data_IF_208525634769
#
_entry.id   IF_208525634769
#
_cell.length_a   1.000
_cell.length_b   1.000
_cell.length_c   1.000
_cell.angle_alpha   90.00
_cell.angle_beta   90.00
_cell.angle_gamma   90.00
#
_symmetry.space_group_name_H-M   'P 1'
#
loop_
_entity.id
_entity.type
_entity.pdbx_description
1 polymer ?
#
# COMPACT_ATOMS: atom_id res chain seq x y z
N UNK A 1 -9.72 1.22 7.01
CA UNK A 1 -10.75 0.66 7.67
C UNK A 1 -10.84 0.14 8.92
N UNK A 2 -11.67 -0.02 9.70
CA UNK A 2 -12.27 -0.29 10.69
C UNK A 2 -13.06 -1.61 10.70
N UNK A 3 -13.35 -2.30 9.33
CA UNK A 3 -13.85 -3.06 9.01
C UNK A 3 -13.40 -4.61 9.98
N UNK A 4 -11.67 -4.67 9.62
CA UNK A 4 -10.85 -5.33 10.19
C UNK A 4 -11.04 -5.75 11.84
N UNK A 5 -11.58 -5.06 12.87
CA UNK A 5 -11.64 -4.95 14.04
C UNK A 5 -13.41 -5.79 13.76
N UNK A 6 -13.71 -6.40 13.35
CA UNK A 6 -14.57 -7.25 13.75
C UNK A 6 -14.83 -8.73 13.73
N UNK A 7 -13.62 -9.02 13.26
CA UNK A 7 -12.55 -9.87 12.98
C UNK A 7 -11.65 -10.19 13.77
N UNK A 8 -11.06 -9.52 14.98
CA UNK A 8 -10.89 -9.79 15.93
C UNK A 8 -10.56 -10.92 16.74
N UNK A 9 -11.50 -11.61 17.24
CA UNK A 9 -11.59 -12.78 17.84
C UNK A 9 -11.56 -13.70 16.89
N UNK A 10 -11.11 -13.66 15.73
CA UNK A 10 -11.02 -15.04 14.58
C UNK A 10 -9.31 -14.11 14.29
N UNK A 11 -9.45 -13.77 14.30
CA UNK A 11 -7.74 -13.27 13.85
C UNK A 11 -6.82 -13.20 15.09
N UNK A 12 -7.16 -13.23 16.41
CA UNK A 12 -6.10 -13.05 17.20
C UNK A 12 -5.71 -14.02 17.78
N UNK A 13 -6.63 -15.47 17.64
CA UNK A 13 -5.93 -16.89 18.13
C UNK A 13 -5.40 -17.17 17.16
N UNK A 14 -5.42 -16.70 15.85
CA UNK A 14 -4.59 -17.39 14.57
C UNK A 14 -2.92 -16.34 14.41
N UNK A 15 -2.72 -14.75 15.26
CA UNK A 15 -2.33 -14.45 15.50
C UNK A 15 -1.01 -14.97 16.37
N UNK A 16 -1.76 -15.44 17.47
CA UNK A 16 -1.14 -16.09 18.72
C UNK A 16 -0.49 -17.28 18.15
N UNK A 17 -0.24 -18.32 16.89
CA UNK A 17 -0.20 -19.22 16.25
C UNK A 17 0.84 -19.03 14.99
N UNK A 18 1.20 -17.50 15.24
CA UNK A 18 1.72 -16.98 13.62
C UNK A 18 1.56 -17.65 12.75
N UNK A 19 0.28 -17.43 12.69
CA UNK A 19 -0.37 -17.89 11.43
C UNK A 19 -1.56 -16.40 10.86
N UNK A 20 -1.56 -15.31 11.54
CA UNK A 20 -2.05 -13.93 11.25
C UNK A 20 -1.40 -12.98 11.55
N UNK A 21 -1.48 -12.04 10.28
CA UNK A 21 -0.81 -10.82 10.84
C UNK A 21 -1.62 -9.52 10.18
N UNK A 22 -1.69 -8.36 10.48
CA UNK A 22 -2.33 -7.35 9.69
C UNK A 22 -1.77 -6.71 8.84
N UNK A 23 -1.74 -5.56 8.09
CA UNK A 23 -1.22 -4.64 6.91
C UNK A 23 -2.43 -3.38 6.99
N UNK A 24 -1.92 -2.55 7.46
CA UNK A 24 -3.11 -0.89 7.16
C UNK A 24 -2.38 0.48 6.85
N UNK A 25 -2.60 0.55 5.56
CA UNK A 25 -2.06 1.73 4.75
C UNK A 25 -2.41 3.08 5.34
N UNK A 26 -1.46 3.61 5.75
CA UNK A 26 -1.24 4.96 6.12
C UNK A 26 -0.51 6.11 4.58
N UNK A 27 -1.19 6.69 4.18
CA UNK A 27 -0.99 7.29 3.01
C UNK A 27 -0.21 9.12 3.40
N UNK A 28 -0.76 9.31 4.40
CA UNK A 28 -0.36 10.90 5.34
C UNK A 28 -1.52 10.60 6.47
N UNK A 29 -0.65 11.84 7.35
CA UNK A 29 -1.20 12.15 8.33
C UNK A 29 -2.12 13.62 8.53
N UNK A 30 -2.03 14.63 7.46
CA UNK A 30 -2.83 15.33 7.04
C UNK A 30 -4.16 14.60 6.45
N UNK A 31 -5.16 15.57 7.26
CA UNK A 31 -6.63 14.93 6.67
C UNK A 31 -7.43 15.78 5.73
N UNK A 32 -6.52 17.12 4.78
CA UNK A 32 -6.86 18.05 3.72
C UNK A 32 -6.61 16.74 2.87
N UNK A 33 -5.18 16.14 2.78
CA UNK A 33 -4.54 15.46 1.69
C UNK A 33 -5.71 14.50 1.59
N UNK A 34 -5.54 13.66 3.19
CA UNK A 34 -6.70 12.32 3.26
C UNK A 34 -7.76 12.12 2.37
N UNK A 35 -8.90 13.85 2.34
CA UNK A 35 -9.97 14.03 1.60
C UNK A 35 -9.94 14.08 0.61
N UNK A 36 -9.41 14.67 0.14
CA UNK A 36 -9.07 14.80 -1.49
C UNK A 36 -8.48 13.66 -2.36
N UNK A 37 -7.28 13.12 -1.54
CA UNK A 37 -6.54 11.81 -2.46
C UNK A 37 -7.42 10.48 -2.08
N UNK A 38 -8.15 10.33 -1.07
CA UNK A 38 -8.48 9.23 -0.74
C UNK A 38 -10.23 9.57 0.20
N UNK A 39 -11.07 10.17 -0.34
CA UNK A 39 -12.50 10.93 -0.07
C UNK A 39 -13.08 9.74 0.59
N UNK A 40 -12.95 8.53 0.25
CA UNK A 40 -14.14 7.49 0.56
C UNK A 40 -13.71 6.13 1.74
N UNK A 41 -11.86 6.55 1.95
CA UNK A 41 -11.25 5.85 2.59
C UNK A 41 -11.09 6.28 4.21
N UNK A 42 -11.26 5.45 5.29
CA UNK A 42 -10.80 5.88 6.29
C UNK A 42 -9.49 7.08 7.21
N UNK A 43 -10.41 8.04 7.47
CA UNK A 43 -9.42 8.95 8.05
C UNK A 43 -7.92 8.84 8.66
N UNK A 44 -7.37 9.39 8.40
CA UNK A 44 -5.49 8.75 9.12
C UNK A 44 -5.45 8.35 10.65
N UNK A 45 -6.48 9.59 11.12
CA UNK A 45 -6.55 8.89 12.73
C UNK A 45 -7.56 8.43 13.17
N UNK A 46 -8.52 7.36 11.65
CA UNK A 46 -8.87 6.33 12.77
C UNK A 46 -8.41 5.05 11.91
N UNK A 47 -7.08 5.11 10.93
CA UNK A 47 -6.57 3.76 10.79
C UNK A 47 -5.57 3.44 11.81
N UNK A 48 -4.88 5.00 12.76
CA UNK A 48 -4.04 5.11 13.44
C UNK A 48 -4.65 4.22 14.95
N UNK A 49 -6.02 4.61 14.88
CA UNK A 49 -6.93 3.55 16.54
C UNK A 49 -6.90 2.18 15.84
N UNK A 50 -7.24 2.26 14.32
CA UNK A 50 -7.25 0.49 14.14
C UNK A 50 -6.02 -0.18 14.56
N UNK A 51 -4.83 0.77 14.25
CA UNK A 51 -3.32 -0.33 14.57
C UNK A 51 -3.45 -0.39 16.32
N UNK A 52 -3.91 0.42 16.87
CA UNK A 52 -3.69 0.33 18.43
C UNK A 52 -4.74 -0.84 18.78
N UNK A 53 -5.90 -0.68 18.18
CA UNK A 53 -7.11 -1.70 18.91
C UNK A 53 -6.62 -3.25 18.23
N UNK A 54 -5.88 -3.28 16.75
CA UNK A 54 -5.42 -4.82 16.66
C UNK A 54 -4.07 -5.11 17.59
N UNK A 55 -3.15 -4.03 17.85
CA UNK A 55 -2.11 -4.80 18.87
C UNK A 55 -2.25 -4.82 19.68
N UNK A 56 -3.36 -4.09 20.21
CA UNK A 56 -3.88 -4.70 21.65
C UNK A 56 -4.92 -6.26 22.05
N UNK A 57 -4.84 -6.13 21.32
CA UNK A 57 -5.98 -7.36 20.67
C UNK A 57 -4.41 -8.58 20.52
N UNK A 58 -3.53 -8.51 20.61
CA UNK A 58 -2.38 -9.45 20.44
C UNK A 58 -2.16 -9.44 18.45
N UNK A 59 -2.65 -8.40 18.05
CA UNK A 59 -2.17 -9.18 16.63
C UNK A 59 -0.89 -8.01 15.96
N UNK A 60 -0.38 -8.71 15.01
CA UNK A 60 0.68 -7.72 14.74
C UNK A 60 0.35 -7.38 13.71
N UNK A 61 0.90 -6.01 13.62
CA UNK A 61 0.51 -4.81 12.27
C UNK A 61 1.62 -4.51 11.61
N UNK A 62 1.89 -4.75 10.71
CA UNK A 62 2.40 -3.71 9.69
C UNK A 62 1.39 -2.85 9.18
N UNK A 63 2.35 -1.68 8.81
CA UNK A 63 1.98 -0.40 7.84
C UNK A 63 2.67 -0.58 6.65
N UNK A 64 1.55 -0.41 5.62
CA UNK A 64 2.10 0.67 4.22
C UNK A 64 1.67 2.06 4.57
N UNK A 65 3.11 2.47 3.96
CA UNK A 65 3.51 3.86 3.43
C UNK A 65 3.04 4.35 2.09
N UNK A 66 1.89 4.60 2.07
CA UNK A 66 1.59 4.32 0.31
C UNK A 66 0.25 5.22 0.20
N UNK A 67 0.22 5.96 -0.97
CA UNK A 67 1.69 5.96 -2.19
C UNK A 67 2.11 7.05 -1.69
N UNK A 68 3.68 7.08 -1.67
CA UNK A 68 4.48 7.99 -1.56
C UNK A 68 4.70 8.78 -2.96
N UNK A 69 4.02 9.85 -2.54
CA UNK A 69 3.84 11.06 -3.67
C UNK A 69 4.89 11.71 -3.79
N UNK A 70 6.14 12.29 -4.54
CA UNK A 70 6.93 13.38 -4.13
C UNK A 70 6.10 14.85 -3.78
N UNK A 71 6.88 15.52 -2.64
CA UNK A 71 6.54 16.86 -2.43
C UNK A 71 4.97 16.80 -2.25
N UNK A 72 4.25 15.54 -1.51
CA UNK A 72 2.96 15.53 -1.23
C UNK A 72 2.78 15.04 0.25
N UNK A 73 2.84 13.46 -0.12
CA UNK A 73 3.52 12.61 1.03
C UNK A 73 4.36 12.39 1.56
N UNK A 74 5.35 12.22 0.55
CA UNK A 74 6.87 12.13 0.56
C UNK A 74 7.51 13.11 2.27
N UNK A 75 6.74 14.32 2.55
CA UNK A 75 7.81 15.07 3.32
C UNK A 75 7.09 14.05 4.62
N UNK A 76 6.49 13.37 4.35
CA UNK A 76 5.47 13.27 6.09
C UNK A 76 6.43 11.37 6.27
N UNK A 77 7.01 10.85 5.11
CA UNK A 77 7.30 9.63 5.86
C UNK A 77 8.23 9.18 7.29
N UNK A 78 8.44 10.15 7.94
CA UNK A 78 9.26 9.56 9.13
C UNK A 78 7.85 9.88 10.27
N UNK A 79 7.00 10.65 9.81
CA UNK A 79 5.96 11.39 10.77
C UNK A 79 4.94 10.22 10.94
N UNK A 80 4.70 9.57 9.89
CA UNK A 80 4.02 8.36 9.81
C UNK A 80 4.34 7.48 10.60
N UNK A 81 5.61 6.99 10.21
CA UNK A 81 6.53 5.87 10.87
C UNK A 81 6.47 5.95 12.70
N UNK A 82 6.68 7.17 13.09
CA UNK A 82 6.29 7.27 14.04
C UNK A 82 5.34 6.98 14.84
N UNK A 83 4.24 7.87 14.01
CA UNK A 83 2.84 7.76 14.32
C UNK A 83 2.30 6.00 14.69
N UNK A 84 2.74 5.61 13.71
CA UNK A 84 2.77 4.00 13.02
C UNK A 84 3.12 3.55 14.51
N UNK A 85 4.62 3.39 14.99
CA UNK A 85 5.34 2.88 15.28
C UNK A 85 4.37 3.18 16.87
N UNK A 86 3.84 4.32 17.48
CA UNK A 86 3.30 4.76 18.38
C UNK A 86 2.07 4.17 18.84
N UNK A 87 1.29 3.71 17.81
CA UNK A 87 0.07 3.10 17.38
C UNK A 87 0.68 1.54 17.74
N UNK A 88 1.28 0.96 17.71
CA UNK A 88 1.79 -0.39 18.21
C UNK A 88 2.35 -0.96 16.76
N UNK A 89 2.45 -0.52 15.71
CA UNK A 89 3.01 -1.16 14.76
C UNK A 89 4.29 -1.52 14.71
N UNK A 90 4.57 -2.78 14.34
CA UNK A 90 6.17 -3.64 14.34
C UNK A 90 6.73 -3.94 13.03
N UNK A 91 5.93 -3.62 11.88
CA UNK A 91 6.70 -3.25 10.34
C UNK A 91 6.21 -2.15 9.72
N UNK A 92 7.06 -1.87 8.62
CA UNK A 92 6.51 -1.14 7.53
C UNK A 92 7.33 -1.47 6.27
N UNK A 93 6.41 -0.86 5.36
CA UNK A 93 6.98 -0.70 4.21
C UNK A 93 6.86 0.02 3.13
N UNK A 94 7.10 0.74 2.04
CA UNK A 94 6.40 1.64 1.42
C UNK A 94 6.20 1.42 -0.04
N UNK A 95 5.29 1.65 -0.77
CA UNK A 95 5.19 1.91 -2.05
C UNK A 95 5.05 3.63 -3.01
N UNK A 96 6.21 3.84 -3.70
CA UNK A 96 5.91 5.12 -4.64
C UNK A 96 4.91 4.77 -5.36
N UNK A 97 3.98 5.87 -5.90
CA UNK A 97 2.90 6.25 -6.68
C UNK A 97 3.01 5.42 -7.87
N UNK A 98 2.20 5.19 -8.40
CA UNK A 98 2.06 4.23 -9.80
C UNK A 98 0.77 4.48 -10.44
N UNK A 99 1.21 4.89 -12.24
CA UNK A 99 0.47 5.69 -12.68
C UNK A 99 -0.14 4.40 -13.70
N UNK A 100 -0.28 3.16 -13.75
CA UNK A 100 -0.79 2.29 -14.67
C UNK A 100 -2.36 3.00 -15.66
N UNK A 101 -2.19 2.90 -16.49
CA UNK A 101 -2.71 3.22 -17.50
C UNK A 101 -4.03 4.26 -17.28
N UNK A 102 -5.69 4.02 -17.04
CA UNK A 102 -6.73 4.99 -16.31
C UNK A 102 -6.05 6.09 -15.22
N UNK A 103 -5.32 5.20 -14.42
CA UNK A 103 -4.92 6.27 -13.13
C UNK A 103 -3.95 7.22 -13.63
N UNK A 104 -3.63 7.45 -14.55
CA UNK A 104 -2.35 8.21 -14.67
C UNK A 104 -2.98 9.50 -15.14
N UNK A 105 -4.21 9.74 -16.24
CA UNK A 105 -5.11 11.24 -16.39
C UNK A 105 -5.42 11.49 -15.09
N UNK A 106 -6.19 10.47 -14.62
CA UNK A 106 -6.95 11.12 -12.77
C UNK A 106 -6.22 11.53 -12.01
N UNK A 107 -4.73 11.27 -11.86
CA UNK A 107 -4.40 11.74 -10.55
C UNK A 107 -3.45 13.23 -11.37
N UNK A 108 -3.02 13.37 -12.54
CA UNK A 108 -2.85 14.90 -13.21
C UNK A 108 -3.78 15.44 -12.72
N UNK A 109 -5.05 14.78 -13.12
CA UNK A 109 -6.15 15.58 -12.99
C UNK A 109 -6.13 16.62 -11.50
N UNK A 110 -6.47 15.11 -10.70
CA UNK A 110 -6.44 15.51 -9.35
C UNK A 110 -5.36 16.64 -8.94
N UNK A 111 -3.69 16.37 -9.36
CA UNK A 111 -2.57 16.87 -8.77
C UNK A 111 -3.09 18.47 -9.67
N UNK A 112 -3.61 18.50 -10.48
CA UNK A 112 -3.91 20.16 -11.33
C UNK A 112 -4.85 20.66 -9.99
N UNK A 113 -5.87 20.12 -9.88
CA UNK A 113 -6.73 21.02 -9.05
C UNK A 113 -6.66 20.90 -7.79
N UNK A 114 -5.50 20.45 -6.73
CA UNK A 114 -5.69 20.31 -5.60
C UNK A 114 -4.11 20.93 -5.10
N UNK A 115 -2.94 20.67 -6.32
CA UNK A 115 -1.53 20.93 -5.72
C UNK A 115 -1.08 21.49 -7.28
N UNK A 116 -1.84 22.52 -7.81
CA UNK A 116 -0.85 23.19 -9.36
C UNK A 116 0.37 24.11 -9.45
N UNK A 117 0.86 24.62 -8.30
CA UNK A 117 2.04 24.75 -8.12
C UNK A 117 2.93 23.69 -8.08
N UNK A 118 3.04 22.71 -7.71
CA UNK A 118 3.57 21.21 -7.32
C UNK A 118 3.42 20.26 -8.68
N UNK A 119 2.49 20.41 -9.67
CA UNK A 119 1.60 19.42 -10.27
C UNK A 119 3.14 19.42 -11.35
N UNK A 120 3.59 20.04 -11.86
CA UNK A 120 4.77 19.86 -13.28
C UNK A 120 6.16 19.23 -12.04
N UNK A 121 5.98 19.53 -11.40
CA UNK A 121 7.37 19.00 -10.49
C UNK A 121 7.16 17.56 -10.01
N UNK A 122 5.99 17.28 -9.50
CA UNK A 122 5.56 16.08 -9.36
C UNK A 122 5.71 15.31 -10.33
N UNK A 123 5.48 15.42 -11.24
CA UNK A 123 5.34 14.76 -12.76
C UNK A 123 6.70 14.62 -13.18
N UNK A 124 7.35 15.56 -13.06
CA UNK A 124 8.98 15.43 -13.59
C UNK A 124 9.59 14.73 -12.75
N UNK A 125 9.26 14.48 -11.19
CA UNK A 125 9.91 13.79 -10.56
C UNK A 125 9.71 11.75 -10.37
N UNK A 126 8.07 11.97 -10.92
CA UNK A 126 8.04 10.62 -10.71
C UNK A 126 8.42 9.81 -12.17
N UNK A 127 8.65 10.84 -13.57
CA UNK A 127 9.54 10.36 -14.89
C UNK A 127 10.96 10.03 -14.14
N UNK A 128 11.46 10.71 -13.36
CA UNK A 128 12.58 10.56 -12.66
C UNK A 128 12.74 8.77 -12.11
N UNK A 129 12.09 8.88 -10.99
CA UNK A 129 11.56 7.51 -10.20
C UNK A 129 11.55 6.41 -11.28
N UNK A 130 11.19 6.79 -12.46
CA UNK A 130 10.62 5.62 -13.63
C UNK A 130 11.59 5.68 -14.58
N UNK A 131 13.26 6.01 -14.82
CA UNK A 131 13.53 5.94 -16.01
C UNK A 131 13.16 6.81 -17.17
N UNK A 132 12.45 8.08 -17.34
CA UNK A 132 11.48 8.84 -17.60
C UNK A 132 10.27 8.77 -18.29
N UNK A 133 9.72 7.78 -17.82
CA UNK A 133 8.56 7.27 -18.06
C UNK A 133 7.61 7.72 -16.77
N UNK A 134 6.04 7.95 -17.33
CA UNK A 134 5.11 8.33 -16.33
C UNK A 134 4.74 6.67 -15.16
N UNK A 135 5.14 5.74 -16.00
CA UNK A 135 5.08 4.46 -15.18
C UNK A 135 6.02 3.30 -15.84
N UNK A 136 6.54 2.44 -15.17
CA UNK A 136 6.89 1.47 -15.23
C UNK A 136 6.28 0.05 -14.94
N UNK A 137 5.87 -1.15 -15.28
CA UNK A 137 5.63 -2.06 -15.14
C UNK A 137 6.30 -3.46 -14.29
N UNK A 138 7.43 -3.39 -14.31
CA UNK A 138 8.92 -3.79 -14.03
C UNK A 138 8.41 -4.44 -12.36
N UNK A 139 7.85 -5.06 -11.86
CA UNK A 139 8.14 -5.91 -10.31
C UNK A 139 9.06 -5.59 -9.40
N UNK A 140 10.35 -5.28 -10.29
CA UNK A 140 11.33 -5.13 -9.79
C UNK A 140 11.75 -3.51 -9.17
N UNK A 141 10.95 -2.66 -10.09
CA UNK A 141 11.45 -1.33 -10.07
C UNK A 141 9.81 -0.29 -9.81
N UNK A 142 8.58 -1.42 -10.14
CA UNK A 142 7.47 -0.59 -9.86
C UNK A 142 6.84 -0.55 -8.86
N UNK A 143 7.25 -0.83 -7.85
CA UNK A 143 7.15 -0.86 -6.29
C UNK A 143 7.79 0.77 -5.64
N UNK A 144 9.31 0.58 -5.78
CA UNK A 144 10.25 1.37 -4.98
C UNK A 144 11.15 2.94 -5.87
N UNK A 145 10.99 2.77 -7.52
CA UNK A 145 11.07 3.14 -8.62
C UNK A 145 13.22 2.97 -8.74
N UNK A 146 13.45 4.17 -9.23
CA UNK A 146 15.40 3.98 -9.55
C UNK A 146 15.98 5.78 -9.69
N UNK A 147 17.15 5.39 -9.30
CA UNK A 147 17.60 6.39 -9.46
C UNK A 147 18.24 7.46 -8.01
N UNK A 148 18.48 8.51 -7.88
CA UNK A 148 18.92 9.06 -6.63
C UNK A 148 17.77 9.55 -6.05
N UNK A 149 16.23 9.37 -6.60
CA UNK A 149 15.38 10.00 -5.75
C UNK A 149 14.89 8.90 -4.93
N UNK A 150 14.76 8.00 -5.35
CA UNK A 150 14.28 6.41 -4.87
C UNK A 150 15.37 5.96 -4.51
N UNK A 151 16.78 6.34 -3.91
CA UNK A 151 17.50 6.14 -3.18
C UNK A 151 17.39 7.27 -1.83
N UNK A 152 17.22 8.64 -2.34
CA UNK A 152 16.66 9.23 -0.92
C UNK A 152 15.36 8.90 -0.06
N UNK A 153 14.64 8.52 -0.78
CA UNK A 153 13.28 7.53 -0.28
C UNK A 153 13.68 6.45 0.60
N UNK A 154 14.08 5.44 -0.01
CA UNK A 154 15.13 3.74 0.71
C UNK A 154 15.21 4.35 1.95
N UNK A 155 16.77 5.60 1.84
CA UNK A 155 17.06 5.98 3.09
C UNK A 155 16.37 6.11 4.47
N UNK A 156 15.49 7.18 3.69
CA UNK A 156 15.18 8.17 4.65
C UNK A 156 13.74 6.88 5.05
N UNK A 157 13.40 6.18 4.46
CA UNK A 157 12.56 5.02 5.29
C UNK A 157 13.00 3.89 6.13
N UNK A 158 14.48 3.24 5.44
CA UNK A 158 14.99 2.27 6.02
C UNK A 158 15.65 2.89 7.58
N UNK A 159 16.24 4.22 7.44
CA UNK A 159 16.99 4.56 8.54
C UNK A 159 15.75 4.67 9.40
N UNK A 160 14.49 5.19 9.63
CA UNK A 160 13.66 5.51 10.46
C UNK A 160 12.39 4.43 11.17
N UNK A 161 12.96 3.29 9.87
CA UNK A 161 12.54 2.11 10.57
C UNK A 161 13.23 1.64 11.76
N UNK A 162 14.76 1.71 11.31
CA UNK A 162 15.59 0.94 11.87
C UNK A 162 16.01 1.73 13.45
N UNK A 163 15.51 3.19 13.90
CA UNK A 163 15.68 4.25 14.38
C UNK A 163 14.41 3.59 15.18
N UNK A 164 13.18 3.28 14.73
CA UNK A 164 12.02 2.89 15.40
C UNK A 164 11.68 1.55 15.67
N UNK A 165 13.15 0.45 15.73
CA UNK A 165 12.69 -0.91 15.50
C UNK A 165 11.63 -1.47 15.19
N UNK A 166 11.01 -0.86 13.96
CA UNK A 166 10.32 -1.58 13.05
C UNK A 166 10.40 -2.87 12.42
N UNK A 167 11.24 -3.78 12.69
CA UNK A 167 12.33 -4.49 11.72
C UNK A 167 11.45 -5.99 11.79
N UNK A 168 10.45 -6.02 12.71
CA UNK A 168 9.90 -6.91 13.69
C UNK A 168 9.80 -8.23 12.48
N UNK A 169 9.11 -7.61 11.44
CA UNK A 169 7.99 -8.42 10.48
C UNK A 169 9.24 -8.98 9.56
N UNK A 170 10.60 -9.08 9.61
CA UNK A 170 11.71 -10.10 9.04
C UNK A 170 11.83 -10.72 9.88
N UNK A 171 11.72 -10.62 11.10
CA UNK A 171 11.95 -11.89 12.03
C UNK A 171 10.67 -12.98 12.52
N UNK A 172 10.17 -12.44 13.96
CA UNK A 172 9.09 -13.64 14.36
C UNK A 172 8.02 -14.03 13.34
N UNK A 173 7.89 -12.88 12.71
CA UNK A 173 7.06 -12.94 11.57
C UNK A 173 6.56 -12.87 10.46
N UNK A 174 8.65 -12.75 10.14
CA UNK A 174 8.94 -12.98 8.43
C UNK A 174 8.48 -14.09 8.17
N UNK A 175 8.44 -15.04 8.13
CA UNK A 175 7.30 -16.68 7.93
C UNK A 175 6.28 -16.80 8.76
N UNK A 176 4.71 -16.53 8.58
CA UNK A 176 4.19 -16.75 9.18
C UNK A 176 4.03 -18.26 9.05
N UNK A 177 3.54 -19.10 9.99
CA UNK A 177 3.03 -20.55 9.78
C UNK A 177 2.17 -21.08 9.12
N UNK A 178 3.37 -21.88 8.11
CA UNK A 178 2.58 -22.61 7.07
C UNK A 178 2.56 -23.80 7.31
N UNK A 179 3.20 -24.38 7.89
CA UNK A 179 2.75 -25.83 8.39
C UNK A 179 1.69 -26.64 7.89
N UNK A 180 0.28 -25.79 8.01
CA UNK A 180 -0.80 -26.12 7.85
C UNK A 180 -1.32 -25.99 6.26
N UNK A 181 -0.54 -25.39 5.55
CA UNK A 181 -1.40 -24.44 4.77
C UNK A 181 -1.38 -26.28 3.74
N UNK A 182 -2.22 -26.29 2.99
CA UNK A 182 -2.74 -27.46 2.12
C UNK A 182 -2.54 -26.65 0.19
N UNK A 183 -2.08 -27.13 -0.53
CA UNK A 183 -2.30 -26.59 -1.99
C UNK A 183 -3.77 -27.12 -2.37
N UNK A 184 -4.70 -26.62 -2.90
CA UNK A 184 -5.76 -26.57 -3.57
C UNK A 184 -5.88 -28.14 -4.49
N UNK A 185 -6.43 -29.23 -4.21
CA UNK A 185 -6.09 -30.81 -5.00
C UNK A 185 -6.95 -30.66 -6.47
N UNK A 186 -7.87 -29.41 -7.04
CA UNK A 186 -8.35 -28.94 -8.11
C UNK A 186 -7.77 -27.18 -7.95
N UNK A 187 -6.94 -27.64 -9.71
CA UNK A 187 -6.58 -25.79 -9.85
C UNK A 187 -7.59 -25.98 -11.23
N UNK A 188 -8.56 -25.30 -11.24
CA UNK A 188 -9.31 -25.29 -12.96
C UNK A 188 -8.78 -24.95 -13.93
N UNK A 189 -8.94 -25.87 -15.03
CA UNK A 189 -8.21 -25.69 -16.24
C UNK A 189 -7.81 -23.92 -16.42
N UNK A 190 -7.07 -23.44 -16.95
CA UNK A 190 -7.32 -22.05 -17.64
C UNK A 190 -7.99 -21.88 -19.07
N UNK A 191 -9.28 -21.26 -18.90
CA UNK A 191 -10.03 -21.57 -19.88
C UNK A 191 -8.34 -21.54 -21.48
N UNK A 192 -8.82 -21.93 -22.78
CA UNK A 192 -7.86 -22.09 -23.38
C UNK A 192 -7.70 -20.58 -23.97
N UNK A 193 -6.42 -20.51 -24.36
CA UNK A 193 -6.53 -19.15 -25.52
C UNK A 193 -6.93 -19.27 -26.75
N UNK A 194 -8.06 -19.21 -27.28
CA UNK A 194 -8.31 -19.96 -28.56
C UNK A 194 -9.83 -20.50 -28.40
N UNK A 195 -10.70 -19.61 -28.27
CA UNK A 195 -11.99 -19.45 -28.72
C UNK A 195 -12.30 -18.11 -29.07
N UNK A 196 -11.82 -17.64 -30.36
CA UNK A 196 -12.77 -16.95 -30.77
C UNK A 196 -13.64 -17.37 -31.74
N UNK A 197 -15.26 -17.64 -31.12
CA UNK A 197 -16.46 -17.65 -32.08
C UNK A 197 -17.15 -16.34 -32.19
N UNK A 198 -16.44 -16.27 -33.57
CA UNK A 198 -17.53 -14.86 -33.92
C UNK A 198 -19.05 -15.28 -33.69
N UNK A 199 -19.31 -13.83 -33.46
CA UNK A 199 -20.55 -13.76 -33.52
C UNK A 199 -21.56 -13.43 -32.01
N UNK A 200 -21.53 -12.11 -32.12
CA UNK A 200 -22.35 -11.59 -30.58
C UNK A 200 -21.66 -10.65 -30.01
N UNK A 201 -22.25 -9.33 -30.37
CA UNK A 201 -22.08 -7.94 -29.80
C UNK A 201 -22.50 -8.14 -28.07
N UNK A 202 -21.35 -7.05 -27.84
CA UNK A 202 -21.30 -6.31 -26.51
C UNK A 202 -22.06 -6.99 -25.39
N UNK A 203 -21.81 -7.60 -24.62
CA UNK A 203 -21.16 -8.02 -23.15
C UNK A 203 -20.71 -7.85 -22.31
N UNK A 204 -20.14 -6.36 -22.16
CA UNK A 204 -18.91 -6.08 -21.05
C UNK A 204 -18.53 -6.26 -19.70
N UNK A 205 -17.69 -6.54 -19.48
CA UNK A 205 -17.35 -6.84 -18.12
C UNK A 205 -18.05 -5.58 -16.83
N UNK A 206 -19.33 -5.63 -16.70
CA UNK A 206 -20.08 -4.38 -16.02
C UNK A 206 -21.06 -5.03 -16.27
N UNK A 207 -21.79 -6.01 -16.32
CA UNK A 207 -22.82 -7.10 -15.77
C UNK A 207 -22.57 -7.60 -14.58
N UNK A 208 -21.32 -7.17 -13.55
CA UNK A 208 -21.63 -8.40 -12.03
C UNK A 208 -21.50 -6.42 -11.34
N UNK A 209 -22.46 -5.89 -11.59
CA UNK A 209 -22.69 -4.86 -11.03
C UNK A 209 -24.46 -4.22 -10.80
#
# INVERSE_FOLDING_TARGET
SSLIERDIDLIAPMAEQSQACAAITLTTLDPAISRTLEPRAAAPARRLRTIRTLTEAGIPVSVSVAPIIPFVTEPEIERILEAAHDAGAIGAHYTVLRLPWEVNPLFQEWLQAHFPDRAQRVMNRIRDLRGGKDYDSDFSKRMHGEGVWADLIRQRFSKAVDRLGMGEFRGRFGRLDGSQFRKPLVVPARPAAGAATAGGKGAGQLDLF
#
